data_IF_656419550392
#
_entry.id   IF_656419550392
#
_cell.length_a   1.000
_cell.length_b   1.000
_cell.length_c   1.000
_cell.angle_alpha   90.00
_cell.angle_beta   90.00
_cell.angle_gamma   90.00
#
_symmetry.space_group_name_H-M   'P 1'
#
loop_
_entity.id
_entity.type
_entity.pdbx_description
1 polymer ?
#
# COMPACT_ATOMS: atom_id res chain seq x y z
N UNK A 1 47.04 5.54 45.23
CA UNK A 1 46.16 3.89 44.41
C UNK A 1 44.94 4.69 43.48
N UNK A 2 45.11 5.14 42.38
CA UNK A 2 44.07 5.24 41.47
C UNK A 2 43.98 4.05 40.72
N UNK A 3 42.14 3.82 41.01
CA UNK A 3 40.93 3.19 40.44
C UNK A 3 40.33 3.96 39.24
N UNK A 4 41.23 3.40 38.25
CA UNK A 4 40.78 3.63 36.18
C UNK A 4 39.66 2.91 36.54
N UNK A 5 38.13 3.16 36.80
CA UNK A 5 37.14 2.92 36.09
C UNK A 5 36.92 3.10 34.48
N UNK A 6 37.30 1.58 33.91
CA UNK A 6 36.78 1.93 32.64
C UNK A 6 35.51 1.74 32.17
N UNK A 7 35.11 2.81 31.54
CA UNK A 7 33.33 2.66 31.45
C UNK A 7 33.73 1.98 30.08
N UNK A 8 33.33 1.24 29.83
CA UNK A 8 32.72 -0.04 28.47
C UNK A 8 31.33 0.21 27.96
N UNK A 9 31.52 1.70 26.80
CA UNK A 9 30.57 2.07 26.31
C UNK A 9 30.03 0.68 25.52
N UNK A 10 28.83 0.03 25.25
CA UNK A 10 27.97 -0.71 24.61
C UNK A 10 27.57 -0.26 23.51
N UNK A 11 27.84 -0.09 22.72
CA UNK A 11 27.01 0.71 21.53
C UNK A 11 26.09 -0.61 21.36
N UNK A 12 25.42 -0.74 21.37
CA UNK A 12 24.39 -1.84 20.66
C UNK A 12 23.85 -1.41 19.53
N UNK A 13 24.37 -1.84 18.31
CA UNK A 13 23.71 -1.68 17.18
C UNK A 13 22.62 -2.34 16.68
N UNK A 14 21.60 -1.59 17.61
CA UNK A 14 20.06 -1.83 17.07
C UNK A 14 20.23 -2.51 15.37
N UNK A 15 20.55 -3.72 14.89
CA UNK A 15 20.07 -4.11 13.87
C UNK A 15 18.96 -4.03 13.43
N UNK A 16 18.65 -2.97 12.48
CA UNK A 16 17.48 -3.41 11.94
C UNK A 16 17.57 -4.13 10.35
N UNK A 17 16.50 -5.26 11.24
CA UNK A 17 16.64 -6.02 10.80
C UNK A 17 15.03 -6.02 9.29
N UNK A 18 15.04 -5.32 8.41
CA UNK A 18 13.96 -5.21 7.23
C UNK A 18 14.04 -7.17 6.40
N UNK A 19 13.58 -7.49 7.13
CA UNK A 19 12.92 -8.64 6.34
C UNK A 19 11.76 -8.42 4.94
N UNK A 20 11.84 -8.91 4.10
CA UNK A 20 11.66 -8.49 2.93
C UNK A 20 10.20 -9.48 3.33
N UNK A 21 8.92 -8.13 3.38
CA UNK A 21 7.46 -8.49 3.53
C UNK A 21 7.07 -8.27 5.09
N UNK A 22 8.06 -7.65 5.85
CA UNK A 22 7.33 -7.67 7.15
C UNK A 22 7.19 -5.94 7.43
N UNK A 23 7.91 -5.13 6.45
CA UNK A 23 7.71 -3.96 6.48
C UNK A 23 5.95 -2.60 6.44
N UNK A 24 5.78 -3.75 5.57
CA UNK A 24 3.95 -3.63 5.85
C UNK A 24 3.44 -3.60 6.70
N UNK A 25 3.57 -4.96 7.81
CA UNK A 25 2.65 -4.81 8.79
C UNK A 25 2.51 -4.17 9.99
N UNK A 26 4.10 -3.17 9.72
CA UNK A 26 4.16 -2.25 10.71
C UNK A 26 4.12 -0.72 10.18
N UNK A 27 3.54 -1.14 9.12
CA UNK A 27 3.29 0.74 8.27
C UNK A 27 2.08 1.19 8.75
N UNK A 28 1.87 2.34 9.06
CA UNK A 28 0.50 3.10 9.54
C UNK A 28 -0.65 3.05 8.45
N UNK A 29 -1.67 2.74 8.71
CA UNK A 29 -3.19 2.96 7.50
C UNK A 29 -2.99 3.63 6.36
N UNK A 30 -3.06 4.87 6.93
CA UNK A 30 -2.63 6.05 5.94
C UNK A 30 -1.48 5.91 4.78
N UNK A 31 -0.24 5.04 5.42
CA UNK A 31 0.60 4.83 4.56
C UNK A 31 0.14 3.49 3.53
N UNK A 32 -0.47 2.25 4.25
CA UNK A 32 -0.70 1.15 3.18
C UNK A 32 -1.92 2.04 2.64
N UNK A 33 -2.60 2.60 2.75
CA UNK A 33 -3.69 3.55 1.66
C UNK A 33 -3.11 3.92 0.79
N UNK A 34 -2.22 4.86 0.70
CA UNK A 34 -1.27 5.77 -0.33
C UNK A 34 -1.14 4.78 -0.99
N UNK A 35 -0.13 3.65 -0.50
CA UNK A 35 0.53 2.75 -1.40
C UNK A 35 -0.59 2.21 -2.29
N UNK A 36 -1.72 1.51 -1.54
CA UNK A 36 -2.90 1.02 -2.57
C UNK A 36 -3.47 1.75 -3.51
N UNK A 37 -3.27 3.31 -3.31
CA UNK A 37 -3.58 4.23 -4.52
C UNK A 37 -2.62 4.17 -5.58
N UNK A 38 -1.78 3.83 -5.35
CA UNK A 38 -0.28 3.90 -5.98
C UNK A 38 -0.19 2.89 -6.90
N UNK A 39 -0.38 2.09 -6.67
CA UNK A 39 -1.05 0.53 -6.98
C UNK A 39 -1.94 0.39 -8.20
N UNK A 40 -2.57 1.45 -7.81
CA UNK A 40 -4.28 1.41 -8.37
C UNK A 40 -3.84 1.79 -10.19
N UNK A 41 -3.29 3.29 -9.55
CA UNK A 41 -3.03 4.05 -10.76
C UNK A 41 -2.35 3.39 -11.53
N UNK A 42 -0.94 2.86 -11.06
CA UNK A 42 -0.20 2.09 -11.91
C UNK A 42 -0.71 1.19 -12.59
N UNK A 43 -0.96 0.28 -12.21
CA UNK A 43 -2.13 -0.72 -13.18
C UNK A 43 -2.93 -0.10 -13.99
N UNK A 44 -3.61 0.50 -13.84
CA UNK A 44 -4.17 1.23 -14.70
C UNK A 44 -3.57 1.99 -15.48
N UNK A 45 -2.81 2.96 -15.15
CA UNK A 45 -1.88 3.28 -16.47
C UNK A 45 -1.38 2.53 -16.96
N UNK A 46 -0.66 1.69 -16.82
CA UNK A 46 -0.10 0.28 -17.44
C UNK A 46 -0.79 -0.38 -18.71
N UNK A 47 -1.93 -0.63 -17.82
CA UNK A 47 -2.97 -1.58 -18.88
C UNK A 47 -3.37 -0.36 -20.07
N UNK A 48 -3.03 0.47 -19.86
CA UNK A 48 -3.81 1.48 -20.80
C UNK A 48 -3.02 2.11 -22.21
N UNK A 49 -1.65 1.92 -21.60
CA UNK A 49 -0.80 2.58 -22.30
C UNK A 49 0.59 1.51 -22.56
N UNK A 50 0.65 0.54 -22.37
CA UNK A 50 1.09 -0.65 -22.56
C UNK A 50 0.06 -1.59 -23.90
N UNK A 51 -1.21 -1.62 -23.30
CA UNK A 51 -2.03 -2.02 -24.50
C UNK A 51 -3.46 -1.97 -24.80
N UNK A 52 -3.03 -0.54 -25.01
CA UNK A 52 -4.00 0.88 -26.17
C UNK A 52 -5.59 0.62 -25.33
N UNK A 53 -5.37 -0.05 -24.07
CA UNK A 53 -7.02 -0.50 -24.10
C UNK A 53 -7.82 1.05 -22.85
N UNK A 54 -8.75 1.34 -23.34
CA UNK A 54 -9.51 2.37 -22.97
C UNK A 54 -9.41 2.59 -21.64
N UNK A 55 -9.08 4.20 -21.05
CA UNK A 55 -8.87 4.11 -19.35
C UNK A 55 -10.49 3.84 -18.55
N UNK A 56 -11.11 4.32 -19.92
CA UNK A 56 -12.86 4.72 -18.98
C UNK A 56 -13.09 3.13 -18.31
N UNK A 57 -12.62 1.67 -19.97
CA UNK A 57 -13.09 0.82 -19.49
C UNK A 57 -12.55 -0.34 -18.44
N UNK A 58 -11.30 0.17 -18.10
CA UNK A 58 -10.36 -0.37 -17.44
C UNK A 58 -11.09 0.02 -16.16
N UNK A 59 -11.22 1.64 -15.89
CA UNK A 59 -11.49 1.81 -14.51
C UNK A 59 -12.73 1.22 -13.97
N UNK A 60 -13.82 0.85 -15.20
CA UNK A 60 -14.91 0.57 -15.19
C UNK A 60 -15.14 -1.51 -14.64
N UNK A 61 -14.23 -1.72 -15.20
CA UNK A 61 -13.44 -3.14 -14.33
C UNK A 61 -12.78 -3.24 -12.96
N UNK A 62 -12.52 -1.91 -12.42
CA UNK A 62 -11.89 -1.73 -11.19
C UNK A 62 -12.60 -1.69 -10.21
N UNK A 63 -13.55 -0.53 -10.36
CA UNK A 63 -14.86 -0.35 -9.42
C UNK A 63 -15.52 -1.79 -9.35
N UNK A 64 -15.84 -2.52 -10.67
CA UNK A 64 -16.50 -3.70 -10.41
C UNK A 64 -16.11 -4.44 -9.45
N UNK A 65 -14.76 -4.65 -9.03
CA UNK A 65 -13.95 -5.47 -8.92
C UNK A 65 -13.32 -5.03 -7.22
N UNK A 66 -14.16 -4.05 -7.56
CA UNK A 66 -13.25 -3.72 -5.90
C UNK A 66 -13.67 -2.33 -5.01
N UNK A 67 -14.92 -1.70 -5.88
CA UNK A 67 -15.70 -0.36 -5.09
C UNK A 67 -15.76 -0.84 -3.77
N UNK A 68 -16.74 -1.73 -3.55
CA UNK A 68 -17.61 -1.99 -2.09
C UNK A 68 -16.31 -2.30 -1.20
N UNK A 69 -15.19 -3.33 -1.75
CA UNK A 69 -14.33 -3.60 -1.00
C UNK A 69 -13.01 -2.35 -0.49
N UNK A 70 -13.17 -1.77 -1.13
CA UNK A 70 -12.62 -0.11 -1.22
C UNK A 70 -13.33 0.73 -0.09
N UNK A 71 -14.49 1.19 -0.47
CA UNK A 71 -15.58 2.11 0.03
C UNK A 71 -15.84 1.18 1.51
N UNK A 72 -15.64 -0.08 2.05
CA UNK A 72 -15.61 -0.32 3.62
C UNK A 72 -14.38 0.23 4.21
N UNK A 73 -13.26 0.21 3.59
CA UNK A 73 -12.39 0.06 4.02
C UNK A 73 -12.11 1.87 3.83
N UNK A 74 -12.65 2.63 3.36
CA UNK A 74 -12.34 4.03 3.15
C UNK A 74 -13.25 4.51 4.31
N UNK A 75 -14.36 4.25 4.77
CA UNK A 75 -15.25 4.80 5.60
C UNK A 75 -14.48 4.32 7.21
N UNK A 76 -13.82 3.41 7.50
CA UNK A 76 -13.12 3.43 8.42
C UNK A 76 -12.17 4.09 8.48
N UNK A 77 -11.33 4.70 7.54
CA UNK A 77 -10.25 5.42 7.36
C UNK A 77 -10.80 6.79 7.51
N UNK A 78 -11.60 7.33 7.20
CA UNK A 78 -12.28 8.36 7.44
C UNK A 78 -12.50 8.98 8.82
N UNK A 79 -13.44 7.50 8.90
CA UNK A 79 -13.91 7.30 11.05
C UNK A 79 -12.56 7.69 11.66
N UNK A 80 -11.43 6.98 11.49
CA UNK A 80 -10.31 6.91 12.64
C UNK A 80 -9.26 9.26 12.48
N UNK A 81 -9.19 9.58 10.37
CA UNK A 81 -8.06 10.13 10.74
C UNK A 81 -9.06 11.27 10.22
N UNK A 82 -10.06 11.16 9.62
CA UNK A 82 -10.95 12.40 8.78
C UNK A 82 -10.57 12.27 7.36
N UNK A 83 -11.37 13.25 6.83
CA UNK A 83 -11.55 12.97 5.55
C UNK A 83 -10.39 13.85 4.66
N UNK A 84 -9.47 14.78 5.56
CA UNK A 84 -8.42 15.69 4.73
C UNK A 84 -7.45 14.64 4.93
N UNK A 85 -6.87 14.13 5.72
CA UNK A 85 -6.06 13.37 5.90
C UNK A 85 -5.68 12.13 5.05
N UNK A 86 -7.33 11.58 4.59
CA UNK A 86 -7.51 10.56 3.68
C UNK A 86 -7.22 10.95 1.96
N UNK A 87 -7.51 12.66 2.10
CA UNK A 87 -7.22 13.11 0.73
C UNK A 87 -5.29 13.34 1.19
N UNK A 88 -4.94 14.08 1.67
CA UNK A 88 -3.69 14.23 1.78
C UNK A 88 -2.99 12.30 1.27
N UNK A 89 -3.27 11.60 1.93
CA UNK A 89 -3.01 10.69 1.54
C UNK A 89 -3.33 9.73 -0.06
N UNK A 90 -4.09 10.31 -0.74
CA UNK A 90 -4.21 10.24 -2.04
C UNK A 90 -3.65 10.54 -3.02
N UNK A 91 -2.89 12.19 -2.65
CA UNK A 91 -2.20 12.89 -3.58
C UNK A 91 -0.84 12.19 -3.49
N UNK A 92 -0.30 11.27 -3.98
CA UNK A 92 0.84 9.99 -4.20
C UNK A 92 1.50 9.88 -5.61
N UNK A 93 2.69 10.03 -5.69
CA UNK A 93 3.03 10.16 -7.31
C UNK A 93 3.06 8.66 -7.70
N UNK A 94 2.05 8.82 -8.77
CA UNK A 94 2.06 7.71 -9.93
C UNK A 94 3.27 7.07 -10.27
N UNK A 95 4.12 5.99 -10.09
CA UNK A 95 5.43 5.63 -10.66
C UNK A 95 4.94 5.12 -12.17
N UNK A 96 6.57 6.16 -12.78
CA UNK A 96 6.21 5.46 -14.14
C UNK A 96 5.85 4.22 -14.58
N UNK A 97 5.03 4.03 -15.59
CA UNK A 97 5.04 2.86 -16.24
C UNK A 97 5.73 2.20 -17.31
N UNK A 98 6.36 0.75 -17.39
CA UNK A 98 6.72 0.25 -18.27
C UNK A 98 6.57 -0.67 -19.40
N UNK A 99 6.96 -1.05 -20.35
CA UNK A 99 5.94 -1.50 -21.27
C UNK A 99 7.34 -2.76 -21.81
N UNK A 100 7.04 -3.65 -22.54
CA UNK A 100 7.77 -5.02 -23.20
C UNK A 100 8.76 -5.69 -22.08
N UNK A 101 9.88 -5.78 -22.19
CA UNK A 101 10.65 -6.55 -21.05
C UNK A 101 10.87 -6.00 -20.06
N UNK A 102 10.46 -4.45 -19.21
CA UNK A 102 10.31 -3.60 -18.28
C UNK A 102 8.72 -4.21 -17.83
N UNK A 103 7.79 -4.76 -18.48
CA UNK A 103 6.35 -4.61 -17.67
C UNK A 103 6.39 -5.38 -16.51
N UNK A 104 5.68 -4.68 -15.42
CA UNK A 104 5.32 -5.71 -14.15
C UNK A 104 4.25 -5.74 -13.87
N UNK A 105 3.77 -7.32 -14.39
CA UNK A 105 2.43 -7.36 -13.80
C UNK A 105 1.69 -7.45 -12.59
N UNK A 106 2.54 -7.23 -11.41
CA UNK A 106 2.08 -7.47 -10.22
C UNK A 106 1.46 -5.92 -9.29
N UNK A 107 1.28 -5.29 -10.22
CA UNK A 107 0.59 -3.91 -10.24
C UNK A 107 -0.72 -4.31 -9.38
N UNK A 108 -1.53 -4.74 -10.02
CA UNK A 108 -3.23 -5.38 -9.65
C UNK A 108 -2.83 -6.41 -8.00
N UNK A 109 -1.76 -7.34 -8.21
CA UNK A 109 -1.43 -8.33 -6.94
C UNK A 109 -0.80 -7.20 -5.82
N UNK A 110 -0.20 -6.06 -5.94
CA UNK A 110 0.16 -5.17 -4.69
C UNK A 110 -0.76 -4.87 -4.23
N UNK A 111 -1.72 -4.00 -5.37
CA UNK A 111 -2.81 -3.41 -4.57
C UNK A 111 -3.95 -4.13 -3.71
N UNK A 112 -4.10 -5.35 -4.22
CA UNK A 112 -4.72 -6.26 -3.33
C UNK A 112 -4.49 -6.96 -2.51
N UNK A 113 -3.07 -6.98 -2.03
CA UNK A 113 -2.25 -7.01 -0.75
C UNK A 113 -2.07 -6.23 -0.07
N UNK A 114 -2.27 -4.99 -0.26
CA UNK A 114 -2.56 -3.51 0.64
C UNK A 114 -3.89 -3.37 0.89
N UNK A 115 -4.85 -3.78 -0.01
CA UNK A 115 -6.58 -3.94 0.34
C UNK A 115 -6.87 -5.29 1.75
N UNK A 116 -6.22 -6.25 1.23
CA UNK A 116 -6.22 -7.33 1.95
C UNK A 116 -5.74 -6.95 3.73
N UNK A 117 -4.60 -6.51 3.74
CA UNK A 117 -4.11 -5.81 5.01
C UNK A 117 -5.11 -4.94 5.70
N UNK A 118 -5.66 -3.92 5.27
CA UNK A 118 -6.45 -2.79 5.83
C UNK A 118 -7.47 -3.56 6.38
N UNK A 119 -8.07 -5.00 5.57
CA UNK A 119 -9.27 -5.04 5.72
C UNK A 119 -8.59 -6.04 7.25
N UNK A 120 -7.69 -6.97 6.80
CA UNK A 120 -7.65 -7.61 8.19
C UNK A 120 -7.13 -6.93 9.24
N UNK A 121 -6.64 -5.68 8.81
CA UNK A 121 -6.41 -4.34 10.21
C UNK A 121 -8.15 -4.41 10.64
N UNK A 122 -8.54 -3.82 9.97
CA UNK A 122 -10.37 -3.42 10.43
C UNK A 122 -11.44 -4.46 10.61
N UNK A 123 -10.88 -5.62 10.24
CA UNK A 123 -11.39 -6.86 10.39
C UNK A 123 -12.83 -6.86 9.76
N UNK A 124 -12.86 -6.53 8.54
CA UNK A 124 -14.08 -6.30 7.76
C UNK A 124 -13.84 -7.82 6.75
N UNK A 125 -14.89 -8.17 6.37
CA UNK A 125 -14.96 -9.12 5.63
C UNK A 125 -15.18 -9.35 4.34
N UNK A 126 -14.44 -9.93 3.70
CA UNK A 126 -14.16 -9.74 2.28
C UNK A 126 -15.59 -10.16 1.82
N UNK A 127 -15.92 -9.58 0.98
CA UNK A 127 -17.68 -10.19 0.30
C UNK A 127 -17.11 -11.05 -0.82
N UNK A 128 -17.56 -12.34 -0.76
CA UNK A 128 -16.99 -12.95 -1.81
C UNK A 128 -16.63 -14.55 -1.14
N UNK A 129 -16.10 -14.87 0.14
CA UNK A 129 -15.75 -15.77 0.43
C UNK A 129 -17.00 -16.46 1.21
N UNK A 130 -17.74 -16.81 0.02
CA UNK A 130 -18.71 -18.33 0.83
C UNK A 130 -19.02 -18.98 -0.02
#
# INVERSE_FOLDING_TARGET
MKRVLALTFVIALGACSTAPGTGWSRANDLSVYGSMQVFQRAAIDQEAYCFGRDPTLIRADWERDFSARQQAVTQVLVGRYGADKLDEARQVYAPRVACGDLYDPQWRTRYTRMLRLLETRFRLQAEGDS
#
